data_IF_209807423034
#
_entry.id   IF_209807423034
#
_cell.length_a   1.000
_cell.length_b   1.000
_cell.length_c   1.000
_cell.angle_alpha   90.00
_cell.angle_beta   90.00
_cell.angle_gamma   90.00
#
_symmetry.space_group_name_H-M   'P 1'
#
loop_
_entity.id
_entity.type
_entity.pdbx_description
1 polymer ?
#
# COMPACT_ATOMS: atom_id res chain seq x y z
N UNK A 1 -20.98 -74.33 -18.21
CA UNK A 1 -22.02 -73.58 -17.74
C UNK A 1 -21.70 -72.87 -16.13
N UNK A 2 -21.90 -73.38 -15.13
CA UNK A 2 -21.48 -73.09 -13.69
C UNK A 2 -20.56 -72.22 -13.71
N UNK A 3 -19.34 -72.49 -14.23
CA UNK A 3 -18.02 -71.87 -14.31
C UNK A 3 -17.95 -70.35 -14.35
N UNK A 4 -18.71 -70.13 -15.43
CA UNK A 4 -18.98 -68.86 -16.28
C UNK A 4 -20.39 -67.96 -15.33
N UNK A 5 -20.92 -68.92 -14.60
CA UNK A 5 -21.82 -67.80 -14.02
C UNK A 5 -21.26 -67.37 -12.91
N UNK A 6 -20.19 -68.39 -12.21
CA UNK A 6 -19.59 -68.06 -10.89
C UNK A 6 -18.68 -66.93 -11.29
N UNK A 7 -17.88 -66.91 -12.39
CA UNK A 7 -17.11 -65.59 -12.87
C UNK A 7 -17.99 -64.23 -13.15
N UNK A 8 -19.30 -64.00 -13.67
CA UNK A 8 -20.16 -63.14 -14.01
C UNK A 8 -20.83 -62.85 -12.35
N UNK A 9 -21.11 -63.53 -11.45
CA UNK A 9 -21.99 -63.15 -10.13
C UNK A 9 -20.50 -62.46 -9.56
N UNK A 10 -19.13 -63.09 -9.77
CA UNK A 10 -18.10 -62.17 -8.91
C UNK A 10 -17.53 -60.96 -9.78
N UNK A 11 -17.55 -60.93 -10.48
CA UNK A 11 -17.82 -59.15 -11.40
C UNK A 11 -18.57 -58.24 -11.08
N UNK A 12 -19.78 -59.18 -10.66
CA UNK A 12 -20.94 -57.60 -10.37
C UNK A 12 -21.14 -57.60 -9.46
N UNK A 13 -20.27 -58.43 -8.16
CA UNK A 13 -19.84 -58.32 -6.92
C UNK A 13 -18.98 -57.50 -6.78
N UNK A 14 -18.10 -57.56 -7.75
CA UNK A 14 -17.12 -56.48 -7.44
C UNK A 14 -17.07 -54.86 -8.24
N UNK A 15 -18.31 -54.99 -8.76
CA UNK A 15 -19.08 -53.54 -9.94
C UNK A 15 -20.02 -53.07 -8.79
N UNK A 16 -20.55 -53.94 -7.82
CA UNK A 16 -21.39 -53.32 -6.88
C UNK A 16 -20.58 -52.78 -5.59
N UNK A 17 -19.63 -53.26 -5.45
CA UNK A 17 -18.67 -52.38 -3.75
C UNK A 17 -17.78 -51.69 -4.62
N UNK A 18 -17.47 -51.64 -5.71
CA UNK A 18 -17.02 -50.74 -6.27
C UNK A 18 -17.92 -49.10 -6.31
N UNK A 19 -18.42 -49.26 -7.04
CA UNK A 19 -19.93 -48.45 -6.99
C UNK A 19 -20.69 -47.76 -5.57
N UNK A 20 -20.47 -49.11 -4.47
CA UNK A 20 -20.38 -48.33 -3.08
C UNK A 20 -19.73 -47.43 -2.28
N UNK A 21 -18.12 -47.62 -2.90
CA UNK A 21 -17.24 -47.53 -2.86
C UNK A 21 -17.13 -45.59 -3.29
N UNK A 22 -17.04 -45.57 -4.36
CA UNK A 22 -17.62 -44.73 -4.79
C UNK A 22 -18.71 -43.27 -4.39
N UNK A 23 -19.67 -44.08 -3.96
CA UNK A 23 -20.84 -43.04 -3.78
C UNK A 23 -20.53 -43.10 -1.88
N UNK A 24 -19.88 -43.71 -1.05
CA UNK A 24 -19.09 -43.50 -0.13
C UNK A 24 -18.21 -42.12 0.03
N UNK A 25 -17.14 -41.94 -0.61
CA UNK A 25 -16.66 -41.26 -0.98
C UNK A 25 -17.04 -39.52 -1.49
N UNK A 26 -18.27 -39.72 -2.57
CA UNK A 26 -18.87 -38.65 -2.79
C UNK A 26 -19.71 -37.96 -1.68
N UNK A 27 -20.41 -38.90 -0.69
CA UNK A 27 -21.28 -38.24 -0.04
C UNK A 27 -20.29 -37.66 1.35
N UNK A 28 -19.08 -38.22 1.37
CA UNK A 28 -17.84 -37.18 2.12
C UNK A 28 -17.74 -36.34 1.52
N UNK A 29 -17.51 -36.09 0.01
CA UNK A 29 -17.44 -35.06 -0.18
C UNK A 29 -18.68 -33.81 -0.57
N UNK A 30 -19.89 -34.19 -0.49
CA UNK A 30 -21.21 -33.78 -0.33
C UNK A 30 -20.77 -32.71 1.22
N UNK A 31 -20.51 -33.98 2.14
CA UNK A 31 -20.73 -33.60 3.47
C UNK A 31 -19.90 -32.24 4.31
N UNK A 32 -18.25 -32.79 3.18
CA UNK A 32 -16.83 -31.28 3.38
C UNK A 32 -17.69 -30.18 2.56
N UNK A 33 -18.43 -30.25 1.30
CA UNK A 33 -18.83 -28.95 0.48
C UNK A 33 -19.69 -28.13 1.58
N UNK A 34 -20.61 -28.98 2.07
CA UNK A 34 -21.68 -28.34 3.06
C UNK A 34 -21.00 -27.56 4.07
N UNK A 35 -20.11 -28.07 4.89
CA UNK A 35 -19.49 -27.54 6.11
C UNK A 35 -17.75 -26.40 5.75
N UNK A 36 -17.91 -25.86 4.06
CA UNK A 36 -16.70 -25.36 3.83
C UNK A 36 -16.58 -23.52 4.87
N UNK A 37 -17.46 -23.00 4.99
CA UNK A 37 -16.82 -22.06 5.73
C UNK A 37 -16.32 -22.32 6.70
N UNK A 38 -16.48 -23.61 7.74
CA UNK A 38 -16.10 -23.88 8.69
C UNK A 38 -15.22 -25.40 9.16
N UNK A 39 -14.86 -25.53 8.00
CA UNK A 39 -13.64 -26.95 8.13
C UNK A 39 -12.68 -26.49 7.74
N UNK A 40 -11.68 -26.77 8.90
CA UNK A 40 -9.85 -27.19 8.57
C UNK A 40 -9.69 -27.96 7.32
N UNK A 41 -8.59 -27.37 6.81
CA UNK A 41 -7.78 -28.13 5.15
C UNK A 41 -7.77 -29.27 5.76
N UNK A 42 -8.66 -30.33 5.66
CA UNK A 42 -8.24 -31.82 5.70
C UNK A 42 -8.07 -32.57 4.40
N UNK A 43 -6.43 -32.89 4.10
CA UNK A 43 -5.96 -33.40 3.27
C UNK A 43 -6.94 -35.13 3.54
N UNK A 44 -7.51 -34.95 2.86
CA UNK A 44 -8.27 -35.97 2.62
C UNK A 44 -7.58 -36.87 1.42
N UNK A 45 -6.60 -37.56 1.58
CA UNK A 45 -6.35 -38.48 0.90
C UNK A 45 -6.95 -39.53 0.35
N UNK A 46 -7.80 -39.21 -1.12
CA UNK A 46 -8.61 -40.37 -1.97
C UNK A 46 -7.35 -41.38 -2.31
N UNK A 47 -7.38 -42.54 -1.69
CA UNK A 47 -6.83 -43.65 -1.93
C UNK A 47 -7.40 -44.28 -3.07
N UNK A 48 -7.03 -44.34 -4.41
CA UNK A 48 -7.59 -45.35 -5.59
C UNK A 48 -7.96 -44.94 -6.90
N UNK A 49 -8.23 -43.57 -6.84
CA UNK A 49 -9.06 -43.39 -8.17
C UNK A 49 -7.87 -41.93 -8.58
N UNK A 50 -7.23 -41.92 -9.82
CA UNK A 50 -6.01 -40.27 -10.03
C UNK A 50 -6.78 -39.46 -10.68
N UNK A 51 -8.15 -39.84 -11.06
CA UNK A 51 -8.81 -39.15 -11.13
C UNK A 51 -9.76 -37.93 -10.19
N UNK A 52 -10.66 -38.84 -8.73
CA UNK A 52 -10.69 -38.08 -8.00
C UNK A 52 -9.68 -37.52 -7.14
N UNK A 53 -8.41 -38.01 -7.27
CA UNK A 53 -7.29 -37.28 -6.50
C UNK A 53 -7.09 -36.04 -7.08
N UNK A 54 -7.09 -35.83 -8.04
CA UNK A 54 -6.49 -34.29 -9.46
C UNK A 54 -7.77 -33.62 -9.33
N UNK A 55 -8.93 -34.21 -8.72
CA UNK A 55 -10.20 -32.81 -8.88
C UNK A 55 -9.88 -32.74 -7.57
N UNK A 56 -9.34 -33.42 -6.11
CA UNK A 56 -9.46 -33.34 -4.76
C UNK A 56 -8.05 -32.00 -4.82
N UNK A 57 -7.11 -31.80 -5.61
CA UNK A 57 -6.24 -31.26 -5.42
C UNK A 57 -6.61 -29.90 -6.30
N UNK A 58 -7.18 -29.93 -7.68
CA UNK A 58 -7.35 -28.53 -7.92
C UNK A 58 -8.64 -27.75 -7.28
N UNK A 59 -9.85 -28.26 -6.51
CA UNK A 59 -10.48 -27.97 -5.95
C UNK A 59 -10.04 -27.19 -4.29
N UNK A 60 -8.85 -28.11 -3.97
CA UNK A 60 -8.36 -27.70 -2.63
C UNK A 60 -7.16 -26.17 -3.29
N UNK A 61 -6.74 -25.68 -4.07
CA UNK A 61 -6.20 -25.24 -4.71
C UNK A 61 -7.08 -24.08 -4.98
N UNK A 62 -8.29 -23.76 -5.59
CA UNK A 62 -9.02 -22.53 -5.67
C UNK A 62 -9.69 -22.45 -4.38
N UNK A 63 -10.11 -23.28 -3.28
CA UNK A 63 -10.29 -22.85 -2.09
C UNK A 63 -9.07 -21.99 -1.52
N UNK A 64 -7.79 -22.77 -1.39
CA UNK A 64 -6.82 -21.86 -0.45
C UNK A 64 -7.07 -20.69 -1.28
N UNK A 65 -6.68 -20.16 -3.07
CA UNK A 65 -7.29 -19.13 -3.44
C UNK A 65 -8.17 -18.36 -2.87
N UNK A 66 -9.21 -18.51 -2.86
CA UNK A 66 -10.69 -17.81 -2.89
C UNK A 66 -10.20 -17.68 -1.26
N UNK A 67 -10.18 -17.89 0.15
CA UNK A 67 -9.81 -17.69 1.07
C UNK A 67 -8.47 -17.24 1.26
N UNK A 68 -7.59 -16.66 0.63
CA UNK A 68 -6.70 -15.65 0.53
C UNK A 68 -7.33 -14.49 -0.08
N UNK A 69 -8.02 -14.53 -0.83
CA UNK A 69 -8.61 -13.45 -1.29
C UNK A 69 -10.09 -13.27 -0.39
N UNK A 70 -10.64 -13.56 0.36
CA UNK A 70 -11.44 -13.24 1.06
C UNK A 70 -10.76 -12.96 2.09
N UNK A 71 -9.63 -13.42 2.96
CA UNK A 71 -9.01 -12.61 4.04
C UNK A 71 -8.57 -11.22 3.58
N UNK A 72 -7.64 -11.14 2.33
CA UNK A 72 -7.82 -9.82 1.87
C UNK A 72 -8.40 -8.78 1.85
N UNK A 73 -9.66 -9.13 1.79
CA UNK A 73 -11.00 -8.68 0.98
C UNK A 73 -11.73 -7.85 3.01
N UNK A 74 -11.35 -8.90 3.90
CA UNK A 74 -11.91 -8.92 4.95
C UNK A 74 -11.12 -7.58 5.60
N UNK A 75 -9.34 -8.23 5.75
CA UNK A 75 -8.29 -7.00 5.84
C UNK A 75 -8.35 -5.83 5.34
N UNK A 76 -8.80 -5.65 3.85
CA UNK A 76 -9.11 -4.06 3.33
C UNK A 76 -10.49 -3.62 4.27
N UNK A 77 -11.35 -4.56 4.13
CA UNK A 77 -12.71 -3.93 5.02
C UNK A 77 -12.23 -3.28 5.88
N UNK A 78 -11.48 -4.04 7.02
CA UNK A 78 -11.31 -3.58 8.33
C UNK A 78 -10.32 -2.48 8.50
N UNK A 79 -9.38 -2.56 7.37
CA UNK A 79 -8.41 -1.14 7.52
C UNK A 79 -9.36 0.15 7.00
N UNK A 80 -10.45 0.19 6.22
CA UNK A 80 -11.13 0.97 5.86
C UNK A 80 -11.94 1.59 6.99
N UNK A 81 -12.51 0.68 7.83
CA UNK A 81 -13.29 1.25 9.06
C UNK A 81 -12.49 1.33 9.73
N UNK A 82 -10.76 1.06 10.16
CA UNK A 82 -10.18 1.69 11.24
C UNK A 82 -9.85 3.33 10.91
N UNK A 83 -9.57 3.40 9.56
CA UNK A 83 -9.35 4.68 9.16
C UNK A 83 -10.62 5.82 9.15
N UNK A 84 -11.56 5.39 8.72
CA UNK A 84 -12.47 5.99 9.08
C UNK A 84 -12.95 6.66 10.58
N UNK A 85 -12.15 5.50 11.02
CA UNK A 85 -12.78 6.21 12.85
C UNK A 85 -11.51 7.08 13.40
N UNK A 86 -10.32 6.52 12.93
CA UNK A 86 -9.45 7.43 13.61
C UNK A 86 -9.32 8.69 12.79
N UNK A 87 -9.93 8.63 11.55
CA UNK A 87 -10.10 10.46 10.86
C UNK A 87 -10.98 10.85 11.33
N UNK A 88 -11.91 10.34 11.65
CA UNK A 88 -12.93 11.12 12.72
C UNK A 88 -12.45 11.59 13.75
N UNK A 89 -11.72 10.94 14.21
CA UNK A 89 -11.02 11.81 15.74
C UNK A 89 -10.15 12.60 15.26
N UNK A 90 -9.40 12.45 14.04
CA UNK A 90 -8.45 13.56 13.83
C UNK A 90 -8.68 14.58 13.61
N UNK A 91 -10.25 14.31 12.77
CA UNK A 91 -10.99 15.77 12.21
C UNK A 91 -11.42 16.46 13.70
N UNK A 92 -12.15 15.96 14.48
CA UNK A 92 -12.81 16.19 15.23
C UNK A 92 -12.15 17.23 16.44
N UNK A 93 -10.50 17.09 16.67
CA UNK A 93 -9.76 17.78 17.26
C UNK A 93 -9.27 19.19 16.86
N UNK A 94 -9.03 19.85 15.93
CA UNK A 94 -8.63 20.59 14.91
C UNK A 94 -9.67 21.41 14.62
N UNK A 95 -11.25 20.56 14.75
CA UNK A 95 -12.33 21.40 14.33
C UNK A 95 -12.83 22.15 15.75
N UNK A 96 -12.99 21.12 16.22
CA UNK A 96 -13.33 21.85 18.40
C UNK A 96 -12.14 22.99 18.34
N UNK A 97 -10.91 22.65 18.49
CA UNK A 97 -9.99 24.10 18.77
C UNK A 97 -10.52 25.10 17.41
N UNK A 98 -11.00 25.21 16.56
CA UNK A 98 -11.16 26.10 15.75
C UNK A 98 -12.24 26.70 16.00
N UNK A 99 -13.47 26.24 16.35
CA UNK A 99 -14.46 26.16 16.80
C UNK A 99 -14.54 27.63 18.16
N UNK A 100 -13.94 26.52 18.98
CA UNK A 100 -13.22 27.26 20.46
C UNK A 100 -12.36 28.42 19.75
N UNK A 101 -11.49 29.11 19.47
CA UNK A 101 -11.10 30.27 18.71
C UNK A 101 -11.97 31.08 18.64
N UNK A 102 -12.50 30.61 17.42
CA UNK A 102 -13.83 31.54 16.90
C UNK A 102 -14.91 31.95 18.16
N UNK A 103 -15.34 30.98 18.92
CA UNK A 103 -16.52 31.49 19.88
C UNK A 103 -15.51 32.56 20.96
N UNK A 104 -14.31 32.55 21.28
CA UNK A 104 -13.60 32.82 21.92
C UNK A 104 -13.52 34.73 21.40
N UNK A 105 -13.73 34.63 20.27
CA UNK A 105 -13.73 36.14 19.41
C UNK A 105 -14.96 36.48 19.07
N UNK A 106 -15.93 35.74 18.77
CA UNK A 106 -17.48 36.29 19.11
C UNK A 106 -17.51 36.82 20.26
N UNK A 107 -17.46 36.18 21.12
CA UNK A 107 -17.75 36.84 23.09
C UNK A 107 -16.97 37.53 23.21
N UNK A 108 -15.95 38.62 23.00
CA UNK A 108 -14.85 39.38 22.65
C UNK A 108 -13.96 39.19 23.67
N UNK A 109 -14.20 37.41 24.68
CA UNK A 109 -13.36 37.07 25.67
C UNK A 109 -11.63 37.20 25.61
N UNK A 110 -11.30 37.49 24.01
CA UNK A 110 -10.26 37.16 23.71
C UNK A 110 -9.08 38.12 24.06
N UNK A 111 -7.87 38.12 24.61
CA UNK A 111 -7.33 39.16 25.35
C UNK A 111 -6.68 39.84 24.04
N UNK A 112 -5.89 38.36 23.02
CA UNK A 112 -4.99 38.55 21.79
C UNK A 112 -5.99 38.27 20.57
N UNK A 113 -6.83 39.00 19.50
CA UNK A 113 -7.72 38.47 18.77
C UNK A 113 -6.91 38.40 17.66
N UNK A 114 -5.50 38.95 17.38
CA UNK A 114 -4.69 38.54 16.41
C UNK A 114 -4.13 37.52 16.49
N UNK A 115 -4.00 36.72 17.56
CA UNK A 115 -3.02 35.65 17.67
C UNK A 115 -4.25 34.17 17.54
N UNK A 116 -5.54 34.67 18.19
CA UNK A 116 -6.53 33.91 18.17
C UNK A 116 -7.10 33.24 16.47
N UNK A 117 -6.87 34.59 15.77
CA UNK A 117 -7.20 34.53 14.01
C UNK A 117 -6.25 33.76 13.42
N UNK A 118 -4.94 34.13 13.86
CA UNK A 118 -3.45 33.49 13.26
C UNK A 118 -3.71 31.56 13.90
N UNK A 119 -4.24 31.53 14.92
CA UNK A 119 -4.58 29.70 15.50
C UNK A 119 -5.15 28.95 14.87
N UNK A 120 -6.62 30.00 14.48
CA UNK A 120 -7.71 29.40 13.76
C UNK A 120 -7.46 29.34 12.07
N UNK A 121 -7.02 30.49 11.95
CA UNK A 121 -6.67 30.03 10.43
C UNK A 121 -5.70 28.91 10.61
N UNK A 122 -4.62 28.77 11.34
CA UNK A 122 -3.88 27.37 10.85
C UNK A 122 -4.11 26.17 11.17
N UNK A 123 -5.19 26.19 11.94
CA UNK A 123 -6.73 25.09 12.28
C UNK A 123 -7.15 24.42 11.33
N UNK A 124 -7.60 25.79 10.32
CA UNK A 124 -8.38 25.39 9.67
C UNK A 124 -7.38 24.79 8.13
N UNK A 125 -6.39 25.46 7.88
CA UNK A 125 -5.13 25.10 7.51
C UNK A 125 -5.23 23.13 7.43
N UNK A 126 -4.91 22.82 8.73
CA UNK A 126 -4.61 21.66 9.29
C UNK A 126 -5.59 20.76 8.68
N UNK A 127 -7.10 20.95 8.81
CA UNK A 127 -8.41 20.78 8.40
C UNK A 127 -8.47 20.43 7.32
N UNK A 128 -7.86 21.51 6.14
CA UNK A 128 -7.48 21.30 4.73
C UNK A 128 -7.36 20.12 4.24
N UNK A 129 -5.45 20.14 4.81
CA UNK A 129 -5.03 18.86 4.44
C UNK A 129 -5.24 17.35 5.54
N UNK A 130 -6.19 17.63 5.28
CA UNK A 130 -6.78 16.05 6.38
C UNK A 130 -7.69 15.67 5.01
N UNK A 131 -8.82 16.85 5.00
CA UNK A 131 -9.76 16.46 3.75
C UNK A 131 -8.96 16.39 2.22
N UNK A 132 -7.93 16.54 1.98
CA UNK A 132 -7.57 16.84 0.54
C UNK A 132 -6.64 15.11 0.67
N UNK A 133 -6.35 14.86 1.89
CA UNK A 133 -5.67 13.24 1.74
C UNK A 133 -6.49 12.03 1.94
N UNK A 134 -7.83 12.48 3.04
CA UNK A 134 -9.04 11.68 2.77
C UNK A 134 -9.53 11.52 1.42
N UNK A 135 -9.93 12.74 0.42
CA UNK A 135 -10.30 12.52 -0.57
C UNK A 135 -9.11 11.40 -1.97
N UNK A 136 -7.70 12.15 -1.91
CA UNK A 136 -6.91 11.12 -2.33
C UNK A 136 -6.75 9.61 -2.09
N UNK A 137 -6.87 9.09 -0.72
CA UNK A 137 -6.90 8.13 -0.50
C UNK A 137 -8.50 7.42 -1.43
N UNK A 138 -9.56 7.83 -0.81
CA UNK A 138 -10.84 7.27 -1.76
C UNK A 138 -10.55 7.24 -2.88
N UNK A 139 -9.88 8.12 -3.87
CA UNK A 139 -9.63 8.11 -5.37
C UNK A 139 -8.99 6.83 -5.26
N UNK A 140 -7.82 6.39 -4.50
CA UNK A 140 -7.02 5.35 -4.74
C UNK A 140 -7.80 3.98 -4.22
N UNK A 141 -8.77 4.44 -3.41
CA UNK A 141 -9.07 3.32 -2.74
C UNK A 141 -10.59 2.26 -4.19
N UNK A 142 -10.63 3.53 -5.08
CA UNK A 142 -12.06 3.19 -5.72
C UNK A 142 -11.46 2.64 -7.12
N UNK A 143 -10.53 2.35 -7.21
CA UNK A 143 -9.89 1.58 -8.10
C UNK A 143 -10.26 2.21 -9.88
N UNK A 144 -10.71 3.61 -9.59
CA UNK A 144 -11.53 4.26 -10.53
C UNK A 144 -10.11 5.29 -10.97
N UNK A 145 -8.81 5.29 -10.54
CA UNK A 145 -8.09 6.04 -11.03
C UNK A 145 -7.10 5.94 -11.98
N UNK A 146 -7.57 5.89 -13.41
CA UNK A 146 -7.22 5.64 -14.31
C UNK A 146 -5.88 6.53 -14.53
N UNK A 147 -4.79 6.03 -14.36
CA UNK A 147 -3.37 6.77 -14.66
C UNK A 147 -2.84 7.06 -16.15
N UNK A 148 -2.49 8.01 -16.74
CA UNK A 148 -2.41 8.56 -17.89
C UNK A 148 -0.42 8.11 -17.82
N UNK A 149 -0.78 6.96 -18.21
CA UNK A 149 0.87 6.02 -18.43
C UNK A 149 1.14 6.92 -19.68
N UNK A 150 2.58 7.18 -19.99
CA UNK A 150 3.15 7.88 -21.12
C UNK A 150 4.60 7.93 -20.53
N UNK A 151 5.41 7.56 -21.45
CA UNK A 151 7.31 7.97 -21.97
C UNK A 151 7.37 8.91 -21.55
N UNK A 152 8.22 9.20 -20.40
CA UNK A 152 8.64 10.12 -19.92
C UNK A 152 10.48 10.02 -20.01
N UNK A 153 11.43 10.82 -20.21
CA UNK A 153 12.82 11.14 -19.49
C UNK A 153 12.81 11.65 -18.02
N UNK A 154 12.77 10.51 -17.29
CA UNK A 154 12.96 10.32 -15.84
C UNK A 154 13.72 11.82 -15.31
N UNK A 155 15.01 11.38 -16.09
CA UNK A 155 16.02 12.37 -15.49
C UNK A 155 15.69 14.05 -15.52
N UNK A 156 15.18 14.25 -16.72
CA UNK A 156 14.38 15.55 -17.05
C UNK A 156 13.27 15.84 -15.57
N UNK A 157 11.97 14.89 -15.72
CA UNK A 157 10.85 14.75 -14.84
C UNK A 157 11.54 14.66 -13.48
N UNK A 158 12.45 14.18 -12.91
CA UNK A 158 13.03 14.42 -11.78
C UNK A 158 13.77 15.70 -11.51
N UNK A 159 14.10 16.63 -12.21
CA UNK A 159 14.88 18.13 -12.07
C UNK A 159 13.36 18.99 -12.08
N UNK A 160 12.77 18.69 -12.86
CA UNK A 160 11.29 19.97 -13.27
C UNK A 160 10.83 19.77 -11.90
N UNK A 161 10.49 18.40 -11.10
CA UNK A 161 10.04 18.66 -10.12
C UNK A 161 10.57 18.96 -8.93
N UNK A 162 11.81 18.74 -8.44
CA UNK A 162 12.88 19.18 -7.69
C UNK A 162 12.67 20.69 -7.97
N UNK A 163 13.12 21.26 -8.92
CA UNK A 163 12.94 22.97 -9.12
C UNK A 163 11.53 23.56 -8.61
N UNK A 164 10.46 22.93 -8.98
CA UNK A 164 9.01 23.35 -8.47
C UNK A 164 9.01 22.87 -6.48
N UNK A 165 10.34 22.47 -5.92
CA UNK A 165 10.11 22.06 -4.42
C UNK A 165 10.94 23.61 -3.74
N UNK A 166 12.01 24.26 -4.56
CA UNK A 166 13.13 24.41 -4.48
C UNK A 166 12.73 25.68 -3.33
N UNK A 167 11.40 26.11 -4.22
CA UNK A 167 11.06 27.52 -2.86
C UNK A 167 10.70 27.37 -2.04
N UNK A 168 10.22 26.51 -1.39
CA UNK A 168 9.47 25.55 0.16
C UNK A 168 10.88 25.22 0.50
N UNK A 169 11.59 24.65 0.13
CA UNK A 169 12.84 23.94 1.00
C UNK A 169 14.07 24.92 1.29
N UNK A 170 13.80 26.39 0.54
CA UNK A 170 14.29 27.34 0.70
C UNK A 170 14.11 28.31 1.59
N UNK A 171 12.75 28.58 1.83
CA UNK A 171 11.75 29.02 3.23
C UNK A 171 11.87 28.27 4.11
N UNK A 172 12.77 26.49 4.09
CA UNK A 172 12.73 25.71 5.62
C UNK A 172 14.48 25.90 6.12
N UNK A 173 14.73 26.69 5.00
CA UNK A 173 16.33 26.56 5.20
C UNK A 173 16.77 24.75 5.06
N UNK A 174 16.24 24.35 3.95
CA UNK A 174 16.76 22.89 3.74
C UNK A 174 17.54 22.94 2.52
N UNK A 175 19.46 22.57 2.32
CA UNK A 175 19.88 22.48 0.68
C UNK A 175 19.45 21.15 0.03
N UNK A 176 19.71 21.42 -0.95
CA UNK A 176 18.93 20.58 -2.00
C UNK A 176 20.20 19.47 -3.08
N UNK A 177 21.11 18.66 -2.81
CA UNK A 177 22.16 18.37 -3.62
C UNK A 177 21.33 17.06 -4.97
N UNK A 178 21.85 17.33 -5.95
CA UNK A 178 21.39 16.08 -7.46
C UNK A 178 22.45 15.41 -7.98
N UNK A 179 22.27 14.88 -8.09
CA UNK A 179 23.33 13.95 -9.03
C UNK A 179 22.27 12.80 -10.04
N UNK A 180 22.32 13.68 -10.78
CA UNK A 180 20.97 13.30 -12.15
C UNK A 180 22.09 13.54 -13.37
N UNK A 181 22.28 12.06 -13.62
CA UNK A 181 23.02 11.97 -15.13
C UNK A 181 22.11 12.81 -16.51
N UNK A 182 22.97 13.50 -17.55
CA UNK A 182 22.58 13.86 -18.51
C UNK A 182 21.79 13.12 -19.25
N UNK A 183 21.81 11.97 -19.49
CA UNK A 183 21.27 10.55 -20.32
C UNK A 183 20.39 10.93 -20.58
N UNK A 184 19.33 10.90 -21.08
CA UNK A 184 18.54 10.29 -21.83
C UNK A 184 17.23 8.85 -20.93
N UNK A 185 16.58 8.86 -20.31
CA UNK A 185 16.51 7.65 -19.38
C UNK A 185 14.91 7.12 -19.30
N UNK A 186 14.25 7.00 -20.55
CA UNK A 186 12.98 6.35 -20.89
C UNK A 186 11.74 5.48 -19.77
N UNK A 187 11.28 6.27 -18.74
CA UNK A 187 10.27 4.95 -18.03
C UNK A 187 8.90 5.50 -18.38
N UNK A 188 7.97 4.90 -17.88
CA UNK A 188 6.43 4.69 -18.31
C UNK A 188 5.88 4.46 -17.00
N UNK A 189 5.29 6.17 -16.77
CA UNK A 189 4.90 6.29 -15.66
C UNK A 189 3.77 7.70 -16.02
N UNK A 190 2.47 8.17 -14.83
CA UNK A 190 1.88 8.90 -14.99
C UNK A 190 2.78 10.28 -14.43
N UNK A 191 2.53 11.62 -15.06
CA UNK A 191 3.87 12.86 -14.58
C UNK A 191 2.90 13.70 -12.95
N UNK A 192 1.93 13.53 -13.14
CA UNK A 192 1.40 13.63 -12.13
C UNK A 192 1.62 12.94 -10.36
N UNK A 193 1.98 11.53 -10.66
CA UNK A 193 1.63 10.75 -9.79
C UNK A 193 3.19 10.31 -9.26
N UNK A 194 3.83 10.99 -10.70
CA UNK A 194 5.54 10.97 -9.87
C UNK A 194 5.93 12.08 -9.00
N UNK A 195 5.58 13.56 -9.52
CA UNK A 195 5.24 14.64 -8.63
C UNK A 195 5.04 14.97 -7.42
N UNK A 196 4.15 13.81 -7.08
CA UNK A 196 3.01 13.50 -6.11
C UNK A 196 3.71 12.73 -5.32
N UNK A 197 4.71 11.49 -5.78
CA UNK A 197 5.65 10.97 -5.20
C UNK A 197 6.45 11.67 -4.43
N UNK A 198 7.66 12.61 -5.36
CA UNK A 198 8.52 13.23 -4.48
C UNK A 198 8.31 13.92 -4.13
N UNK A 199 7.23 14.93 -3.81
CA UNK A 199 6.71 15.86 -3.25
C UNK A 199 6.40 15.18 -1.58
N UNK A 200 5.34 14.29 -1.46
CA UNK A 200 5.42 12.78 -0.27
C UNK A 200 7.03 12.69 0.25
N UNK A 201 7.84 12.73 -0.48
CA UNK A 201 9.19 12.22 0.46
C UNK A 201 9.68 13.27 0.70
N UNK A 202 9.60 14.68 -0.06
CA UNK A 202 9.91 15.73 0.34
C UNK A 202 9.29 16.35 1.49
N UNK A 203 7.95 16.26 1.64
CA UNK A 203 7.36 16.10 2.90
C UNK A 203 7.48 15.79 4.10
N UNK A 204 8.04 14.84 3.98
CA UNK A 204 8.03 13.56 5.25
C UNK A 204 9.40 13.72 5.79
N UNK A 205 10.39 14.01 4.82
CA UNK A 205 11.60 14.69 4.87
C UNK A 205 12.09 16.11 6.35
N UNK A 206 10.80 17.07 5.42
CA UNK A 206 10.78 18.46 6.32
C UNK A 206 10.17 18.09 7.51
N UNK A 207 8.75 17.51 7.23
CA UNK A 207 8.12 17.68 9.15
C UNK A 207 8.57 16.23 9.86
N UNK A 208 9.21 15.33 9.51
CA UNK A 208 9.76 14.20 10.09
C UNK A 208 11.24 14.23 10.41
N UNK A 209 12.12 14.39 9.57
CA UNK A 209 13.29 14.30 8.95
C UNK A 209 14.16 15.40 9.91
N UNK A 210 13.36 16.56 10.27
CA UNK A 210 14.33 17.74 10.66
C UNK A 210 15.44 17.67 9.80
N UNK A 211 15.75 17.18 9.00
CA UNK A 211 17.05 17.37 7.84
C UNK A 211 17.04 18.69 7.53
N UNK A 212 18.59 18.72 7.50
CA UNK A 212 19.31 19.95 6.91
C UNK A 212 19.48 20.21 5.19
N UNK A 213 19.38 18.66 4.70
CA UNK A 213 19.94 18.33 3.67
C UNK A 213 19.26 17.58 2.93
N UNK A 214 18.85 17.09 1.74
CA UNK A 214 17.94 16.28 0.88
C UNK A 214 18.95 16.47 -0.64
N UNK A 215 19.19 15.06 -0.58
CA UNK A 215 19.81 14.42 -1.51
C UNK A 215 19.24 12.93 -2.53
N UNK A 216 19.13 13.44 -3.85
CA UNK A 216 18.17 12.91 -5.06
C UNK A 216 19.50 12.36 -6.11
N UNK A 217 19.20 10.93 -6.44
CA UNK A 217 20.68 10.40 -7.06
C UNK A 217 19.21 9.23 -8.04
N UNK A 218 19.79 9.80 -9.29
CA UNK A 218 19.27 8.88 -10.11
C UNK A 218 20.44 7.94 -10.71
N UNK A 219 20.02 6.83 -10.70
CA UNK A 219 21.12 5.56 -10.92
C UNK A 219 20.02 4.40 -12.04
N UNK A 220 21.08 4.09 -13.19
CA UNK A 220 20.30 3.14 -13.67
C UNK A 220 21.13 1.69 -13.64
N UNK A 221 20.28 0.66 -13.93
CA UNK A 221 20.55 -0.53 -13.20
C UNK A 221 20.08 -1.73 -14.41
N UNK A 222 21.06 -1.92 -15.53
CA UNK A 222 20.33 -2.74 -16.47
C UNK A 222 19.31 -3.16 -16.94
N UNK A 223 18.08 -3.27 -16.23
CA UNK A 223 16.78 -3.20 -16.66
C UNK A 223 15.71 -2.17 -16.00
N UNK A 224 16.31 -1.87 -15.21
CA UNK A 224 15.59 -0.68 -14.19
C UNK A 224 16.22 0.96 -13.87
N UNK A 225 15.42 1.81 -13.59
CA UNK A 225 16.25 2.82 -13.02
C UNK A 225 15.66 3.06 -11.07
N UNK A 226 16.79 3.80 -10.85
CA UNK A 226 16.93 3.93 -9.27
C UNK A 226 16.58 5.11 -9.46
N UNK A 227 15.50 6.04 -8.34
CA UNK A 227 15.84 7.05 -7.96
C UNK A 227 15.92 7.18 -6.09
N UNK A 228 16.77 7.86 -5.87
CA UNK A 228 17.41 7.65 -4.28
C UNK A 228 16.49 8.97 -4.11
N UNK A 229 15.65 9.37 -2.89
CA UNK A 229 15.56 10.28 -1.95
C UNK A 229 16.33 10.42 -0.36
N UNK A 230 17.09 10.63 -0.50
CA UNK A 230 18.22 10.36 0.91
C UNK A 230 17.79 12.18 1.87
N UNK A 231 17.82 11.91 3.36
CA UNK A 231 17.88 12.92 4.26
C UNK A 231 18.68 12.84 5.05
N UNK A 232 19.83 13.71 5.93
CA UNK A 232 20.44 13.61 6.80
C UNK A 232 19.62 13.86 8.12
N UNK A 233 18.47 13.58 8.40
CA UNK A 233 17.61 14.15 9.41
C UNK A 233 17.71 12.34 10.32
N UNK A 234 16.46 13.30 11.18
CA UNK A 234 16.53 11.77 12.70
C UNK A 234 16.22 10.44 11.78
N UNK A 235 17.14 9.51 12.23
CA UNK A 235 16.91 7.98 11.81
C UNK A 235 15.46 7.19 11.92
N UNK A 236 15.38 6.26 11.42
CA UNK A 236 13.80 5.56 11.76
C UNK A 236 14.24 4.23 12.39
N UNK A 237 13.90 4.16 13.20
CA UNK A 237 14.12 2.60 13.87
C UNK A 237 14.51 1.60 13.25
N UNK A 238 14.62 0.52 13.21
CA UNK A 238 14.68 -0.53 12.11
C UNK A 238 13.47 -1.69 12.87
N UNK A 239 13.11 -1.49 13.81
CA UNK A 239 11.90 -2.54 14.53
C UNK A 239 10.70 -1.61 13.31
N UNK A 240 10.70 -0.32 13.09
CA UNK A 240 9.69 0.59 12.45
C UNK A 240 9.76 0.31 10.32
N UNK A 241 10.72 0.00 10.32
CA UNK A 241 11.27 0.17 8.59
C UNK A 241 9.92 -0.83 8.00
N UNK A 242 9.19 -1.86 8.39
CA UNK A 242 8.67 -2.60 7.97
C UNK A 242 7.12 -2.46 7.12
N UNK A 243 6.83 -1.44 8.43
CA UNK A 243 5.75 -0.68 8.55
C UNK A 243 5.43 0.37 8.13
N UNK A 244 6.63 1.10 7.65
CA UNK A 244 6.03 2.28 6.96
C UNK A 244 5.46 3.12 6.26
N UNK A 245 5.60 1.85 5.01
CA UNK A 245 4.15 1.51 3.83
C UNK A 245 2.77 1.39 4.69
N UNK A 246 3.10 0.77 5.54
CA UNK A 246 1.62 0.52 6.02
C UNK A 246 0.60 1.47 6.36
N UNK A 247 -0.74 2.08 5.61
CA UNK A 247 -1.71 3.03 5.93
C UNK A 247 -1.96 3.04 7.41
N UNK A 248 -1.77 4.74 7.70
CA UNK A 248 -2.16 5.15 9.18
C UNK A 248 -1.05 4.94 9.97
N UNK A 249 0.15 4.29 9.46
CA UNK A 249 1.36 3.85 10.46
C UNK A 249 1.73 5.22 10.80
N UNK A 250 1.84 5.38 12.29
CA UNK A 250 3.24 6.70 12.68
C UNK A 250 3.92 5.45 13.16
N UNK A 251 5.23 5.94 13.53
CA UNK A 251 6.17 5.80 14.41
C UNK A 251 5.97 6.08 15.40
N UNK A 252 6.43 6.05 16.83
CA UNK A 252 6.19 6.26 18.18
C UNK A 252 6.69 7.58 18.34
N UNK A 253 7.66 7.87 18.03
CA UNK A 253 8.23 9.32 17.84
C UNK A 253 7.91 10.32 17.34
N UNK A 254 6.52 10.14 16.44
CA UNK A 254 6.02 11.06 15.56
C UNK A 254 4.75 11.38 15.79
N UNK A 255 3.88 10.42 16.25
CA UNK A 255 2.34 10.10 17.11
C UNK A 255 1.99 11.92 17.20
N UNK A 256 2.89 12.80 18.25
CA UNK A 256 2.64 13.98 18.76
C UNK A 256 2.57 14.58 17.97
N UNK A 257 3.13 15.34 16.10
CA UNK A 257 3.80 15.88 15.09
C UNK A 257 2.43 15.86 14.26
N UNK A 258 2.24 16.69 13.54
CA UNK A 258 1.41 16.60 12.61
C UNK A 258 1.28 15.81 10.93
N UNK A 259 0.63 14.44 11.17
CA UNK A 259 0.99 13.46 9.42
C UNK A 259 -0.03 12.37 10.03
N UNK A 260 -0.71 12.17 9.07
CA UNK A 260 -1.71 11.14 9.19
C UNK A 260 -1.13 9.61 8.65
N UNK A 261 0.18 9.43 8.62
CA UNK A 261 0.57 8.32 8.44
C UNK A 261 0.41 7.32 6.85
N UNK A 262 -0.32 8.53 6.10
CA UNK A 262 -1.12 8.33 4.73
C UNK A 262 0.11 8.04 3.53
N UNK A 263 0.79 9.30 3.74
CA UNK A 263 2.17 10.06 2.80
C UNK A 263 2.68 8.76 2.12
N UNK A 264 3.27 7.97 2.74
CA UNK A 264 4.36 6.87 2.06
C UNK A 264 3.25 5.23 2.12
N UNK A 265 1.96 5.15 2.29
CA UNK A 265 1.18 4.50 1.57
C UNK A 265 0.73 4.46 0.54
N UNK A 266 0.52 6.23 0.23
CA UNK A 266 -0.10 6.56 -1.14
C UNK A 266 1.41 6.64 -2.04
N UNK A 267 2.46 6.87 -1.93
CA UNK A 267 3.98 7.15 -2.62
C UNK A 267 3.79 5.14 -2.46
N UNK A 268 3.61 4.09 -1.93
CA UNK A 268 3.74 2.87 -1.84
C UNK A 268 2.67 2.68 -3.00
N UNK A 269 1.44 2.75 -3.12
CA UNK A 269 0.34 3.10 -3.82
C UNK A 269 0.84 2.84 -5.23
N UNK A 270 1.54 4.23 -5.66
CA UNK A 270 1.85 5.12 -6.90
C UNK A 270 2.91 4.16 -7.48
N UNK A 271 3.95 4.11 -6.84
CA UNK A 271 4.57 3.31 -7.31
C UNK A 271 4.77 1.86 -8.06
N UNK A 272 3.78 1.46 -7.10
CA UNK A 272 2.98 0.33 -7.87
C UNK A 272 2.25 0.13 -8.89
N UNK A 273 1.32 1.28 -8.95
CA UNK A 273 0.75 1.50 -9.99
C UNK A 273 1.67 1.52 -11.51
N UNK A 274 2.36 2.41 -11.16
CA UNK A 274 3.72 2.44 -11.98
C UNK A 274 4.67 1.10 -12.34
N UNK A 275 4.43 0.31 -12.06
CA UNK A 275 5.13 -1.34 -11.68
C UNK A 275 6.25 -1.41 -11.47
N UNK A 276 6.53 -0.20 -10.67
CA UNK A 276 7.82 -0.17 -9.99
C UNK A 276 7.57 -1.03 -8.46
N UNK A 277 8.44 -1.06 -7.49
CA UNK A 277 8.87 -0.81 -6.53
C UNK A 277 9.29 0.19 -5.30
N UNK A 278 8.92 0.86 -4.24
CA UNK A 278 10.10 1.40 -3.36
C UNK A 278 10.21 0.58 -2.03
N UNK A 279 11.56 1.01 -1.42
CA UNK A 279 12.39 0.01 -0.28
C UNK A 279 12.66 1.46 0.45
N UNK A 280 12.96 1.44 1.71
CA UNK A 280 13.98 2.16 2.67
C UNK A 280 15.11 1.89 3.47
N UNK A 281 15.89 2.47 3.42
CA UNK A 281 17.16 2.06 4.50
C UNK A 281 17.17 3.45 5.63
N UNK A 282 17.27 3.27 6.84
CA UNK A 282 17.23 4.04 7.61
C UNK A 282 18.54 3.71 8.49
N UNK A 283 19.61 4.48 8.67
CA UNK A 283 21.03 4.44 9.56
C UNK A 283 20.97 5.21 10.71
N UNK A 284 21.11 4.93 11.62
CA UNK A 284 21.31 5.58 13.13
C UNK A 284 22.49 6.59 12.62
N UNK A 285 22.39 8.07 12.81
CA UNK A 285 23.58 9.13 12.76
C UNK A 285 23.74 9.43 11.46
N UNK A 286 23.52 8.55 10.36
CA UNK A 286 23.66 8.68 9.19
C UNK A 286 22.45 9.43 8.01
N UNK A 287 21.98 8.86 7.41
CA UNK A 287 20.77 8.91 6.13
C UNK A 287 19.67 8.37 6.30
N UNK A 288 18.58 8.32 6.02
CA UNK A 288 17.47 7.85 5.24
C UNK A 288 17.19 7.60 3.81
N UNK A 289 17.16 6.60 3.64
CA UNK A 289 17.33 7.13 1.74
C UNK A 289 15.59 6.00 1.64
N UNK A 290 15.18 6.41 0.66
CA UNK A 290 13.83 6.00 0.17
C UNK A 290 14.47 5.47 -1.21
N UNK A 291 14.23 4.60 -1.75
CA UNK A 291 14.81 3.78 -3.35
C UNK A 291 13.65 3.76 -3.75
N UNK A 292 13.03 4.29 -5.18
CA UNK A 292 11.97 4.09 -5.64
C UNK A 292 12.84 3.60 -7.35
N UNK A 293 12.29 2.20 -7.56
CA UNK A 293 12.61 1.51 -8.75
C UNK A 293 11.61 1.75 -9.67
N UNK A 294 11.70 1.43 -11.29
CA UNK A 294 10.62 1.89 -12.15
C UNK A 294 11.54 1.16 -13.47
N UNK A 295 10.75 0.20 -14.05
CA UNK A 295 10.89 -0.47 -15.34
C UNK A 295 11.67 0.66 -16.28
N UNK A 296 13.08 0.16 -16.71
CA UNK A 296 13.60 1.33 -17.66
C UNK A 296 12.48 0.62 -19.14
N UNK A 297 13.03 1.55 -19.80
CA UNK A 297 12.03 0.96 -21.70
C UNK A 297 13.54 1.51 -22.58
N UNK A 298 13.47 0.32 -23.26
CA UNK A 298 14.50 0.53 -24.08
C UNK A 298 13.73 1.19 -25.66
N UNK A 299 13.67 2.56 -25.75
CA UNK A 299 13.65 2.89 -27.00
C UNK A 299 14.09 2.36 -28.22
N UNK A 300 13.28 1.82 -29.21
CA UNK A 300 13.62 1.22 -30.34
C UNK A 300 13.74 2.34 -31.26
N UNK A 301 15.01 2.72 -31.70
CA UNK A 301 15.17 3.93 -32.62
C UNK A 301 14.46 3.46 -34.24
#
# INVERSE_FOLDING_TARGET
MKALVIILTVVRVGEFLYLLHIRKQLAGWLEFLKNLPQAPMRNSFVKGNRLLAELNFELNTILAKSRGQFVKLQQAENASHQLLTDLSHDVRTPLASLIGYLESLDSQCAKNQEEYIHVAYRKALDLKELTDMLFEWFKLASDEQRYMMETYDINELTREVIIDHVPLLEKKQISVSADIPEDEWFVSLDKMAYARIIGNLFSNAIKHGKCSLIEIVVKRQEEDVSVFVSNNGFAIPEKELPFLFERLYKCDSSRSESGNGLGLAIVRELVTAMSGDITVKSIPGGKTTFCILLPFIVRKK
#
